data_IF_455335651351
#
_entry.id   IF_455335651351
#
_cell.length_a   1.000
_cell.length_b   1.000
_cell.length_c   1.000
_cell.angle_alpha   90.00
_cell.angle_beta   90.00
_cell.angle_gamma   90.00
#
_symmetry.space_group_name_H-M   'P 1'
#
loop_
_entity.id
_entity.type
_entity.pdbx_description
1 polymer ?
#
# COMPACT_ATOMS: atom_id res chain seq x y z
N UNK A 1 -10.55 -9.51 7.55
CA UNK A 1 -10.85 -9.32 6.61
C UNK A 1 -10.41 -9.54 5.41
N UNK A 2 -11.37 -9.51 4.19
CA UNK A 2 -11.29 -10.69 3.24
C UNK A 2 -10.99 -9.50 1.97
N UNK A 3 -10.79 -9.76 0.82
CA UNK A 3 -10.38 -9.33 -0.18
C UNK A 3 -11.49 -8.35 -1.04
N UNK A 4 -12.72 -8.91 -0.89
CA UNK A 4 -13.78 -8.16 -1.62
C UNK A 4 -14.25 -6.52 -0.36
N UNK A 5 -13.63 -6.95 0.97
CA UNK A 5 -13.80 -6.00 1.70
C UNK A 5 -13.06 -4.95 2.25
N UNK A 6 -11.46 -5.43 1.66
CA UNK A 6 -10.75 -4.72 1.21
C UNK A 6 -10.68 -3.84 0.05
N UNK A 7 -11.28 -4.34 -1.02
CA UNK A 7 -11.68 -3.15 -2.10
C UNK A 7 -12.84 -2.70 -2.00
N UNK A 8 -13.52 -2.87 -1.19
CA UNK A 8 -14.79 -1.75 -0.68
C UNK A 8 -14.11 -0.26 0.17
N UNK A 9 -13.09 -0.70 1.32
CA UNK A 9 -12.74 0.17 1.42
C UNK A 9 -11.24 1.32 0.69
N UNK A 10 -11.12 0.45 0.21
CA UNK A 10 -10.48 1.06 -1.08
C UNK A 10 -11.07 1.95 -1.90
N UNK A 11 -11.94 1.88 -2.33
CA UNK A 11 -13.27 2.44 -2.93
C UNK A 11 -13.68 3.57 -2.41
N UNK A 12 -13.80 3.15 -0.79
CA UNK A 12 -14.33 4.75 0.02
C UNK A 12 -13.13 5.42 0.22
N UNK A 13 -11.92 5.06 0.64
CA UNK A 13 -10.74 5.82 0.31
C UNK A 13 -10.52 6.64 -0.56
N UNK A 14 -10.89 6.55 -1.41
CA UNK A 14 -10.66 7.58 -3.00
C UNK A 14 -12.09 8.99 -2.82
N UNK A 15 -13.11 8.06 -2.69
CA UNK A 15 -14.48 9.21 -2.84
C UNK A 15 -15.55 8.43 -2.38
N UNK A 16 -16.71 9.31 -2.06
CA UNK A 16 -17.77 8.67 -1.26
C UNK A 16 -18.56 8.05 -2.92
N UNK A 17 -19.25 6.81 -2.54
CA UNK A 17 -19.62 5.72 -2.98
C UNK A 17 -21.53 5.22 -2.85
N UNK A 18 -22.17 5.11 -3.74
CA UNK A 18 -23.33 4.73 -3.50
C UNK A 18 -23.52 3.23 -3.72
N UNK A 19 -24.41 2.64 -3.21
CA UNK A 19 -24.72 1.16 -2.87
C UNK A 19 -24.52 0.74 -4.62
N UNK A 20 -25.56 0.93 -5.36
CA UNK A 20 -25.21 0.77 -6.44
C UNK A 20 -24.28 0.64 -7.45
N UNK A 21 -23.45 1.74 -7.26
CA UNK A 21 -21.62 1.55 -7.80
C UNK A 21 -20.90 0.66 -6.97
N UNK A 22 -20.75 0.43 -5.48
CA UNK A 22 -19.91 -0.73 -4.58
C UNK A 22 -20.99 -1.54 -5.35
N UNK A 23 -21.98 -2.17 -5.16
CA UNK A 23 -22.48 -3.58 -5.90
C UNK A 23 -21.88 -3.78 -7.10
N UNK A 24 -21.93 -2.97 -8.54
CA UNK A 24 -20.94 -3.13 -9.75
C UNK A 24 -19.59 -3.55 -10.05
N UNK A 25 -19.26 -2.56 -8.96
CA UNK A 25 -17.56 -2.40 -8.69
C UNK A 25 -17.22 -3.68 -8.36
N UNK A 26 -17.80 -3.94 -7.09
CA UNK A 26 -17.10 -5.14 -6.22
C UNK A 26 -18.07 -6.80 -6.63
N UNK A 27 -18.89 -6.26 -7.85
CA UNK A 27 -20.05 -7.87 -8.17
C UNK A 27 -20.51 -8.80 -7.11
N UNK A 28 -21.23 -7.37 -6.32
CA UNK A 28 -22.06 -8.01 -5.45
C UNK A 28 -23.27 -7.63 -4.94
N UNK A 29 -24.15 -7.90 -4.49
CA UNK A 29 -25.41 -7.68 -4.37
C UNK A 29 -25.55 -6.44 -3.74
N UNK A 30 -26.86 -5.71 -3.38
CA UNK A 30 -26.68 -4.75 -2.46
C UNK A 30 -26.77 -5.15 -1.23
N UNK A 31 -27.59 -6.37 -1.06
CA UNK A 31 -27.50 -7.01 0.85
C UNK A 31 -26.04 -7.26 0.98
N UNK A 32 -25.21 -7.90 -0.24
CA UNK A 32 -23.98 -8.37 0.87
C UNK A 32 -22.98 -6.88 0.62
N UNK A 33 -23.33 -6.20 -0.11
CA UNK A 33 -22.29 -4.82 0.51
C UNK A 33 -22.45 -4.35 1.98
N UNK A 34 -23.87 -4.17 2.26
CA UNK A 34 -24.93 -3.92 3.62
C UNK A 34 -24.19 -4.71 4.56
N UNK A 35 -24.03 -6.26 4.19
CA UNK A 35 -23.31 -7.33 5.22
C UNK A 35 -21.83 -6.86 5.47
N UNK A 36 -21.02 -6.89 4.29
CA UNK A 36 -19.81 -6.58 4.48
C UNK A 36 -19.65 -5.02 5.32
N UNK A 37 -20.41 -4.32 5.06
CA UNK A 37 -20.03 -2.61 5.89
C UNK A 37 -20.50 -2.97 7.35
N UNK A 38 -21.27 -3.60 7.28
CA UNK A 38 -21.74 -3.81 8.70
C UNK A 38 -20.33 -4.75 9.92
N UNK A 39 -20.08 -6.03 9.05
CA UNK A 39 -18.74 -6.66 9.27
C UNK A 39 -17.54 -5.98 9.63
N UNK A 40 -17.16 -4.48 8.68
CA UNK A 40 -16.08 -4.24 8.56
C UNK A 40 -16.29 -2.88 9.99
N UNK A 41 -17.41 -2.42 9.80
CA UNK A 41 -17.92 -1.10 11.01
C UNK A 41 -17.19 -1.95 12.35
N UNK A 42 -17.43 -3.71 12.29
CA UNK A 42 -17.62 -4.12 13.97
C UNK A 42 -16.27 -4.35 13.75
N UNK A 43 -15.41 -5.00 13.10
CA UNK A 43 -14.34 -5.29 12.71
C UNK A 43 -12.95 -4.03 13.09
N UNK A 44 -13.28 -2.39 12.45
CA UNK A 44 -12.75 -1.73 12.42
C UNK A 44 -13.12 -1.01 13.72
N UNK A 45 -14.17 -1.20 14.92
CA UNK A 45 -14.21 -0.48 16.18
C UNK A 45 -13.07 0.52 16.52
N UNK A 46 -13.56 1.60 17.12
CA UNK A 46 -12.68 2.49 17.08
C UNK A 46 -11.20 3.18 16.50
N UNK A 47 -11.41 2.23 15.16
CA UNK A 47 -10.46 2.69 14.16
C UNK A 47 -11.02 3.81 13.05
N UNK A 48 -11.87 2.79 12.45
CA UNK A 48 -12.59 3.85 11.31
C UNK A 48 -13.84 3.20 11.28
N UNK A 49 -14.91 3.93 10.67
CA UNK A 49 -16.36 3.73 10.31
C UNK A 49 -17.13 4.05 8.76
N UNK A 50 -17.64 3.23 8.17
CA UNK A 50 -18.23 3.36 7.29
C UNK A 50 -20.03 4.09 7.27
N UNK A 51 -20.69 5.29 6.93
CA UNK A 51 -21.54 5.46 7.77
C UNK A 51 -22.18 5.74 5.76
N UNK A 52 -23.63 5.91 5.92
CA UNK A 52 -24.67 6.36 5.31
C UNK A 52 -24.73 8.20 5.45
N UNK A 53 -23.99 9.23 3.56
CA UNK A 53 -24.19 10.53 3.86
C UNK A 53 -24.90 10.73 2.72
N UNK A 54 -25.38 11.50 2.36
CA UNK A 54 -26.42 12.13 1.23
C UNK A 54 -26.29 11.39 -0.53
N UNK A 55 -24.90 11.41 -0.57
CA UNK A 55 -23.75 10.93 -1.69
C UNK A 55 -23.71 9.36 -1.68
N UNK A 56 -23.84 8.50 -0.94
CA UNK A 56 -24.10 7.29 -0.51
C UNK A 56 -23.22 6.85 1.04
N UNK A 57 -22.18 6.39 0.43
CA UNK A 57 -21.11 5.69 1.73
C UNK A 57 -19.95 6.46 1.73
N UNK A 58 -19.45 7.16 3.17
CA UNK A 58 -18.36 7.45 3.71
C UNK A 58 -17.71 6.62 4.54
N UNK A 59 -16.30 6.80 4.26
CA UNK A 59 -15.54 6.47 5.24
C UNK A 59 -14.58 7.42 5.92
N UNK A 60 -14.80 6.72 7.42
CA UNK A 60 -14.30 8.38 8.61
C UNK A 60 -13.50 7.18 8.97
N UNK A 61 -11.83 8.23 9.51
CA UNK A 61 -10.85 7.02 10.35
C UNK A 61 -10.86 7.80 11.39
N UNK A 62 -10.76 7.22 12.56
CA UNK A 62 -11.03 7.74 13.75
C UNK A 62 -9.02 7.51 14.81
N UNK A 63 -8.53 6.61 13.97
CA UNK A 63 -7.33 6.54 14.33
C UNK A 63 -6.13 6.12 13.67
N UNK A 64 -5.69 7.17 12.51
CA UNK A 64 -4.89 7.07 11.72
C UNK A 64 -3.84 5.67 11.62
N UNK A 65 -2.76 5.53 12.53
CA UNK A 65 -2.08 5.13 13.27
C UNK A 65 -2.64 3.30 13.09
N UNK A 66 -3.58 3.16 13.66
CA UNK A 66 -3.91 1.65 13.81
C UNK A 66 -4.43 1.57 12.66
N UNK A 67 -5.78 2.56 11.61
CA UNK A 67 -5.61 2.19 10.45
C UNK A 67 -4.59 1.82 9.67
N UNK A 68 -3.94 2.59 9.41
CA UNK A 68 -2.41 2.33 8.81
C UNK A 68 -1.92 1.02 9.36
N UNK A 69 -1.53 0.75 10.64
CA UNK A 69 -1.40 -0.98 10.73
C UNK A 69 -2.02 -1.83 10.05
N UNK A 70 -3.26 -1.56 10.25
CA UNK A 70 -4.53 -2.61 9.29
C UNK A 70 -4.39 -2.29 7.99
N UNK A 71 -4.38 -1.34 7.29
CA UNK A 71 -4.32 -0.84 5.77
C UNK A 71 -3.28 -0.70 5.31
N UNK A 72 -1.83 -0.97 6.30
CA UNK A 72 -0.73 -0.46 5.53
C UNK A 72 -0.43 -1.56 4.01
N UNK A 73 -0.91 -0.47 2.76
CA UNK A 73 -0.16 -0.55 1.93
C UNK A 73 1.20 0.28 2.44
N UNK A 74 1.80 -0.90 2.66
CA UNK A 74 3.08 -0.35 3.00
C UNK A 74 3.74 -0.56 1.46
N UNK A 75 4.12 0.53 0.80
CA UNK A 75 5.16 0.75 -0.14
C UNK A 75 6.15 -0.50 0.22
N UNK A 76 5.80 -1.67 -0.73
CA UNK A 76 6.73 -2.75 -0.26
C UNK A 76 8.34 -2.31 -0.62
N UNK A 77 8.97 -2.89 0.24
CA UNK A 77 10.50 -2.92 0.27
C UNK A 77 10.96 -2.70 -1.08
N UNK A 78 10.66 -3.17 -1.67
CA UNK A 78 10.70 -2.99 -3.79
C UNK A 78 10.59 -1.47 -4.39
N UNK A 79 9.57 -0.81 -3.62
CA UNK A 79 8.97 0.55 -3.90
C UNK A 79 9.75 1.39 -3.28
N UNK A 80 9.81 0.86 -1.94
CA UNK A 80 10.85 1.97 -1.43
C UNK A 80 12.33 1.72 -1.87
N UNK A 81 12.93 0.84 -2.37
CA UNK A 81 14.70 0.63 -2.84
C UNK A 81 14.51 1.29 -3.86
N UNK A 82 12.94 1.15 -4.77
CA UNK A 82 13.27 2.21 -5.83
C UNK A 82 12.94 3.77 -5.93
N UNK A 83 12.43 4.05 -5.11
CA UNK A 83 11.87 5.86 -4.88
C UNK A 83 13.35 6.07 -3.97
N UNK A 84 14.38 5.32 -3.59
CA UNK A 84 15.18 6.10 -3.36
C UNK A 84 16.60 6.43 -3.79
N UNK A 85 16.64 5.30 -4.41
CA UNK A 85 17.32 5.13 -6.32
C UNK A 85 17.22 5.98 -6.97
N UNK A 86 15.42 6.43 -7.43
CA UNK A 86 14.93 7.43 -8.40
C UNK A 86 15.02 9.12 -7.79
N UNK A 87 15.55 8.83 -6.30
CA UNK A 87 15.90 10.31 -6.09
C UNK A 87 16.86 11.00 -5.39
N UNK A 88 17.67 10.07 -5.56
CA UNK A 88 19.48 10.48 -5.16
C UNK A 88 20.07 10.00 -6.21
N UNK A 89 21.12 11.14 -6.10
CA UNK A 89 22.10 10.80 -7.16
C UNK A 89 22.81 9.24 -7.19
N UNK A 90 23.45 8.93 -6.22
CA UNK A 90 23.48 8.11 -5.91
C UNK A 90 23.60 7.31 -4.04
N UNK A 91 23.82 6.20 -4.07
CA UNK A 91 23.14 5.64 -2.41
C UNK A 91 24.07 4.22 -2.73
N UNK A 92 24.41 3.92 -1.34
CA UNK A 92 25.24 2.93 -0.79
C UNK A 92 24.37 1.53 -0.59
N UNK A 93 24.63 0.41 -0.25
CA UNK A 93 23.76 -0.14 0.30
C UNK A 93 24.00 -0.09 2.07
N UNK A 94 24.76 0.42 2.13
CA UNK A 94 24.82 0.61 3.99
C UNK A 94 23.94 1.81 4.28
N UNK A 95 23.37 3.12 3.06
CA UNK A 95 22.94 4.05 3.02
C UNK A 95 21.52 3.86 3.21
N UNK A 96 20.95 2.61 2.26
CA UNK A 96 19.54 1.70 2.33
C UNK A 96 19.46 1.21 3.01
N UNK A 97 20.62 0.10 4.07
CA UNK A 97 19.80 -0.22 5.09
C UNK A 97 20.03 0.22 6.41
N UNK A 98 20.36 1.56 6.86
CA UNK A 98 20.03 2.70 7.83
C UNK A 98 18.79 3.34 7.45
N UNK A 99 18.06 3.58 6.49
CA UNK A 99 17.34 4.09 5.85
C UNK A 99 15.80 3.22 5.90
N UNK A 100 16.09 2.10 5.47
CA UNK A 100 14.73 1.18 5.10
C UNK A 100 14.73 -0.23 6.42
N UNK A 101 16.16 -0.15 7.09
CA UNK A 101 15.93 -0.77 7.98
C UNK A 101 15.99 -2.44 7.91
N UNK A 102 16.49 -2.64 6.62
CA UNK A 102 16.88 -3.68 5.81
C UNK A 102 18.55 -4.60 5.64
N UNK A 103 18.50 -5.80 5.88
CA UNK A 103 20.32 -6.25 6.12
C UNK A 103 20.51 -6.14 4.83
N UNK A 104 21.93 -6.09 4.77
CA UNK A 104 22.52 -5.84 3.30
C UNK A 104 22.28 -7.04 2.02
N UNK A 105 21.70 -8.37 2.53
CA UNK A 105 21.59 -9.77 2.36
C UNK A 105 20.39 -9.61 1.06
N UNK A 106 19.12 -9.16 2.55
CA UNK A 106 17.82 -9.27 1.95
C UNK A 106 17.55 -7.51 0.38
N UNK A 107 18.49 -6.73 0.92
CA UNK A 107 18.59 -5.46 -0.12
C UNK A 107 18.94 -5.47 -1.43
N UNK A 108 20.28 -6.80 -1.73
CA UNK A 108 20.55 -7.49 -2.53
C UNK A 108 20.09 -8.07 -3.44
N UNK A 109 19.39 -8.78 -2.65
CA UNK A 109 18.31 -9.84 -3.46
C UNK A 109 17.28 -8.92 -4.20
N UNK A 110 16.69 -8.06 -3.38
CA UNK A 110 15.49 -7.09 -3.87
C UNK A 110 15.70 -6.11 -5.28
N UNK A 111 17.20 -5.64 -4.90
CA UNK A 111 17.60 -4.90 -6.13
C UNK A 111 17.90 -5.89 -7.40
N UNK A 112 18.59 -6.94 -7.21
CA UNK A 112 18.48 -8.27 -8.13
C UNK A 112 17.46 -8.13 -8.79
N UNK A 113 16.00 -8.45 -7.90
CA UNK A 113 14.83 -8.68 -8.38
C UNK A 113 14.28 -7.46 -9.14
N UNK A 114 14.62 -6.08 -8.83
CA UNK A 114 14.12 -5.48 -9.58
C UNK A 114 14.57 -4.72 -10.71
N UNK A 115 16.14 -5.23 -10.63
CA UNK A 115 16.69 -5.18 -11.86
C UNK A 115 16.21 -5.71 -13.27
N UNK A 116 16.08 -7.41 -12.73
CA UNK A 116 15.44 -7.79 -13.87
C UNK A 116 13.79 -7.38 -14.28
N UNK A 117 13.19 -7.35 -12.99
CA UNK A 117 11.52 -6.68 -13.33
C UNK A 117 11.50 -5.43 -14.18
N UNK A 118 12.60 -4.94 -13.94
CA UNK A 118 12.25 -3.40 -14.89
C UNK A 118 13.20 -3.28 -15.92
N UNK A 119 13.97 -4.18 -16.59
CA UNK A 119 15.38 -4.15 -17.26
C UNK A 119 14.56 -3.38 -18.53
N UNK A 120 13.57 -3.44 -18.73
CA UNK A 120 12.68 -2.96 -20.11
C UNK A 120 12.80 -1.49 -20.10
N UNK A 121 12.60 -1.03 -18.50
CA UNK A 121 11.93 0.65 -18.44
C UNK A 121 12.79 1.51 -17.82
N UNK A 122 13.83 0.92 -16.96
CA UNK A 122 14.98 1.00 -15.71
C UNK A 122 15.90 0.52 -16.41
N UNK A 123 17.39 1.35 -16.00
CA UNK A 123 18.82 0.91 -15.42
C UNK A 123 18.87 1.33 -14.68
N UNK A 124 19.10 0.30 -13.19
CA UNK A 124 19.42 0.26 -12.53
C UNK A 124 20.93 -0.28 -12.09
N UNK A 125 22.06 0.49 -11.86
CA UNK A 125 23.29 0.13 -12.04
C UNK A 125 24.00 0.33 -10.67
N UNK A 126 25.03 -0.45 -10.41
CA UNK A 126 25.60 -0.81 -8.93
C UNK A 126 27.11 -0.37 -9.45
N UNK A 127 27.94 0.34 -8.91
CA UNK A 127 29.30 0.58 -8.97
C UNK A 127 30.09 0.40 -7.24
N UNK A 128 30.94 -0.17 -7.96
CA UNK A 128 32.27 -0.96 -6.83
C UNK A 128 32.97 0.58 -6.21
N UNK A 129 32.65 1.35 -4.87
CA UNK A 129 33.78 2.20 -4.99
C UNK A 129 34.83 1.76 -4.46
N UNK A 130 35.63 1.40 -5.80
CA UNK A 130 37.35 1.39 -5.39
C UNK A 130 37.17 2.54 -4.71
N UNK A 131 38.11 2.18 -3.42
CA UNK A 131 38.98 3.01 -3.18
C UNK A 131 40.32 3.24 -3.97
N UNK A 132 40.55 4.38 -4.69
CA UNK A 132 42.00 4.78 -4.78
C UNK A 132 43.10 5.33 -3.62
N UNK A 133 43.48 4.10 -3.22
CA UNK A 133 45.04 4.13 -2.14
C UNK A 133 46.27 4.81 -3.04
#
# INVERSE_FOLDING_TARGET
MNERQMNLIQLLLHQNQTGPELAKKLTASKRTILRDIHALNDELILIAQITAVQDGYSLSISNEERFNQIFKTTATDAELILFELATRDFVTLDDLSDILFLSKPMLTEKITLLKQNYTKRLKIISKKITAIF
#
